data_IF_474673741988
#
_entry.id   IF_474673741988
#
_cell.length_a   1.000
_cell.length_b   1.000
_cell.length_c   1.000
_cell.angle_alpha   90.00
_cell.angle_beta   90.00
_cell.angle_gamma   90.00
#
_symmetry.space_group_name_H-M   'P 1'
#
loop_
_entity.id
_entity.type
_entity.pdbx_description
1 polymer ?
#
# COMPACT_ATOMS: atom_id res chain seq x y z
N UNK A 1 2.56 -16.20 -41.28
CA UNK A 1 1.90 -15.30 -40.93
C UNK A 1 1.92 -15.50 -39.34
N UNK A 2 2.47 -14.50 -38.65
CA UNK A 2 2.99 -14.12 -37.56
C UNK A 2 3.33 -14.55 -36.23
N UNK A 3 4.65 -14.84 -35.51
CA UNK A 3 4.91 -15.00 -34.44
C UNK A 3 4.65 -14.52 -34.11
N UNK A 4 4.55 -14.47 -32.32
CA UNK A 4 4.29 -14.22 -31.15
C UNK A 4 5.21 -14.30 -29.91
N UNK A 5 6.38 -13.92 -29.60
CA UNK A 5 7.44 -14.46 -28.75
C UNK A 5 6.66 -14.02 -27.36
N UNK A 6 6.05 -14.80 -26.33
CA UNK A 6 6.05 -14.69 -24.83
C UNK A 6 6.54 -15.26 -24.01
N UNK A 7 7.25 -16.08 -24.54
CA UNK A 7 8.06 -17.37 -23.50
C UNK A 7 9.35 -17.07 -23.00
N UNK A 8 10.10 -15.60 -22.30
CA UNK A 8 10.95 -15.36 -21.70
C UNK A 8 10.78 -14.37 -20.94
N UNK A 9 9.93 -14.30 -20.05
CA UNK A 9 9.38 -13.68 -18.73
C UNK A 9 8.54 -14.59 -17.73
N UNK A 10 8.79 -15.40 -17.61
CA UNK A 10 7.94 -16.26 -16.99
C UNK A 10 9.18 -17.15 -15.84
N UNK A 11 10.27 -17.05 -15.19
CA UNK A 11 11.29 -17.38 -14.09
C UNK A 11 10.58 -16.97 -12.77
N UNK A 12 10.06 -16.00 -12.37
CA UNK A 12 9.52 -15.13 -11.17
C UNK A 12 8.22 -15.53 -10.97
N UNK A 13 7.26 -15.45 -11.92
CA UNK A 13 5.76 -15.45 -11.96
C UNK A 13 5.26 -16.38 -11.47
N UNK A 14 5.85 -17.20 -11.47
CA UNK A 14 5.19 -18.94 -11.07
C UNK A 14 4.57 -19.10 -9.96
N UNK A 15 4.92 -18.50 -8.75
CA UNK A 15 4.30 -18.53 -7.29
C UNK A 15 3.35 -18.28 -7.42
N UNK A 16 3.75 -16.90 -7.92
CA UNK A 16 1.83 -15.88 -7.74
C UNK A 16 0.49 -16.30 -7.98
N UNK A 17 0.59 -17.04 -8.77
CA UNK A 17 -0.75 -17.59 -9.24
C UNK A 17 -1.10 -18.66 -8.89
N UNK A 18 -0.53 -20.04 -8.12
CA UNK A 18 -0.58 -21.23 -7.57
C UNK A 18 -1.54 -21.05 -6.94
N UNK A 19 -1.87 -20.99 -6.05
CA UNK A 19 -3.19 -20.74 -4.46
C UNK A 19 -4.36 -20.23 -5.43
N UNK A 20 -4.15 -18.70 -6.14
CA UNK A 20 -5.70 -18.16 -6.14
C UNK A 20 -6.11 -18.99 -7.51
N UNK A 21 -5.47 -19.12 -8.21
CA UNK A 21 -5.85 -20.10 -9.73
C UNK A 21 -6.10 -21.60 -9.79
N UNK A 22 -5.15 -22.25 -8.90
CA UNK A 22 -5.19 -23.49 -8.46
C UNK A 22 -6.56 -24.25 -7.80
N UNK A 23 -7.12 -23.35 -6.55
CA UNK A 23 -7.42 -23.62 -5.67
C UNK A 23 -8.70 -23.00 -5.32
N UNK A 24 -8.86 -21.75 -6.13
CA UNK A 24 -10.02 -20.91 -5.87
C UNK A 24 -10.20 -20.13 -4.57
N UNK A 25 -9.02 -19.79 -3.80
CA UNK A 25 -9.07 -18.85 -2.95
C UNK A 25 -9.57 -17.85 -2.67
N UNK A 26 -10.28 -17.43 -1.59
CA UNK A 26 -11.37 -16.14 -1.75
C UNK A 26 -10.51 -15.35 -0.74
N UNK A 27 -10.08 -14.38 -1.23
CA UNK A 27 -9.31 -12.90 -0.98
C UNK A 27 -10.11 -11.83 -0.41
N UNK A 28 -11.36 -11.94 -0.36
CA UNK A 28 -12.39 -10.84 0.29
C UNK A 28 -12.56 -11.57 1.55
N UNK A 29 -12.29 -12.79 2.19
CA UNK A 29 -12.59 -13.51 3.45
C UNK A 29 -12.05 -12.93 4.71
N UNK A 30 -12.52 -12.56 5.62
CA UNK A 30 -12.06 -12.01 6.69
C UNK A 30 -11.86 -13.16 8.17
N UNK A 31 -10.55 -12.75 8.77
CA UNK A 31 -9.98 -13.64 10.01
C UNK A 31 -10.85 -13.18 11.18
N UNK A 32 -10.78 -14.01 12.29
CA UNK A 32 -11.88 -13.54 13.45
C UNK A 32 -11.84 -11.84 13.87
N UNK A 33 -11.01 -10.95 13.22
CA UNK A 33 -10.84 -10.12 13.64
C UNK A 33 -10.83 -9.03 12.48
N UNK A 34 -11.80 -9.58 11.68
CA UNK A 34 -12.20 -8.74 10.57
C UNK A 34 -11.07 -8.30 9.57
N UNK A 35 -10.03 -8.95 9.63
CA UNK A 35 -8.98 -8.62 8.81
C UNK A 35 -8.96 -9.49 7.31
N UNK A 36 -8.93 -8.65 6.16
CA UNK A 36 -8.73 -9.84 5.24
C UNK A 36 -7.03 -10.02 4.78
N UNK A 37 -6.71 -10.73 3.19
CA UNK A 37 -5.25 -10.83 3.16
C UNK A 37 -4.73 -9.81 2.90
N UNK A 38 -5.76 -8.53 2.33
CA UNK A 38 -4.98 -7.14 1.68
C UNK A 38 -4.64 -6.78 3.33
N UNK A 39 -5.54 -6.73 4.17
CA UNK A 39 -5.21 -5.62 5.50
C UNK A 39 -3.82 -6.59 5.91
N UNK A 40 -3.71 -7.97 5.71
CA UNK A 40 -2.27 -8.35 6.09
C UNK A 40 -0.97 -8.34 5.53
N UNK A 41 -1.36 -8.66 4.21
CA UNK A 41 -0.13 -8.07 3.35
C UNK A 41 0.19 -6.51 3.72
N UNK A 42 -0.53 -5.54 3.92
CA UNK A 42 -0.30 -3.96 4.23
C UNK A 42 0.31 -4.32 5.42
N UNK A 43 -0.27 -4.79 6.38
CA UNK A 43 -0.01 -4.57 7.85
C UNK A 43 1.64 -4.91 7.71
N UNK A 44 1.97 -6.01 7.30
CA UNK A 44 3.65 -7.22 7.40
C UNK A 44 3.99 -6.21 6.08
N UNK A 45 3.82 -5.29 5.87
CA UNK A 45 4.61 -4.26 4.58
C UNK A 45 5.32 -5.11 3.30
N UNK A 46 4.26 -6.09 3.14
CA UNK A 46 4.62 -7.08 1.91
C UNK A 46 3.86 -6.75 0.51
N UNK A 47 4.51 -5.19 -0.10
CA UNK A 47 4.31 -4.34 -1.33
C UNK A 47 3.51 -5.13 -2.42
N UNK A 48 4.87 -6.70 -3.37
CA UNK A 48 4.16 -7.14 -3.95
C UNK A 48 2.89 -8.03 -3.54
N UNK A 49 2.60 -8.57 -2.62
CA UNK A 49 1.42 -9.17 -2.50
C UNK A 49 0.47 -8.94 -2.42
N UNK A 50 0.41 -7.46 -1.56
CA UNK A 50 -0.69 -6.29 -1.91
C UNK A 50 -1.21 -6.17 -2.96
N UNK A 51 -0.04 -5.24 -3.89
CA UNK A 51 -0.15 -5.16 -5.49
C UNK A 51 -0.91 -6.58 -5.78
N UNK A 52 -0.58 -7.28 -5.38
CA UNK A 52 -1.26 -8.74 -6.47
C UNK A 52 -2.84 -9.08 -6.24
N UNK A 53 -2.74 -8.63 -4.17
CA UNK A 53 -4.44 -9.09 -4.03
C UNK A 53 -5.21 -7.55 -4.71
N UNK A 54 -4.50 -6.57 -4.63
CA UNK A 54 -5.56 -5.11 -5.37
C UNK A 54 -5.79 -5.76 -6.96
N UNK A 55 -4.67 -5.79 -7.61
CA UNK A 55 -4.85 -6.57 -9.03
C UNK A 55 -6.17 -7.47 -8.97
N UNK A 56 -6.36 -8.74 -7.71
CA UNK A 56 -7.31 -9.67 -7.95
C UNK A 56 -8.56 -8.70 -7.45
N UNK A 57 -8.71 -7.54 -7.35
CA UNK A 57 -10.06 -6.93 -7.12
C UNK A 57 -10.23 -7.04 -5.61
N UNK A 58 -9.31 -7.50 -4.80
CA UNK A 58 -9.76 -7.45 -3.24
C UNK A 58 -10.07 -6.08 -2.79
N UNK A 59 -10.70 -5.68 -1.82
CA UNK A 59 -11.25 -4.22 -1.36
C UNK A 59 -10.24 -4.10 0.22
N UNK A 60 -9.36 -2.80 0.07
CA UNK A 60 -8.68 -2.68 1.21
C UNK A 60 -9.74 -1.38 2.74
N UNK A 61 -9.77 -2.20 3.77
CA UNK A 61 -10.95 -1.32 4.33
C UNK A 61 -10.08 -0.15 5.05
N UNK A 62 -10.84 0.86 4.53
CA UNK A 62 -10.65 2.15 5.03
C UNK A 62 -11.14 2.79 5.90
N UNK A 63 -10.70 3.06 7.03
CA UNK A 63 -11.09 3.40 8.43
C UNK A 63 -9.80 3.84 9.62
N UNK A 64 -10.29 3.70 10.87
CA UNK A 64 -9.35 3.72 11.83
C UNK A 64 -7.75 2.93 11.60
N UNK A 65 -7.54 1.78 11.27
CA UNK A 65 -6.87 0.91 11.36
C UNK A 65 -6.35 1.24 10.18
N UNK A 66 -6.64 1.88 8.98
CA UNK A 66 -5.74 2.07 7.48
C UNK A 66 -5.11 3.79 8.15
N UNK A 67 -5.54 4.26 9.20
CA UNK A 67 -5.01 6.14 9.57
C UNK A 67 -4.32 5.82 10.59
N UNK A 68 -4.67 4.58 11.39
CA UNK A 68 -3.06 4.10 12.00
C UNK A 68 -1.36 3.96 10.92
N UNK A 69 -2.09 2.92 10.33
CA UNK A 69 -0.78 2.49 9.00
C UNK A 69 -0.73 3.96 8.52
N UNK A 70 -1.29 4.53 8.04
CA UNK A 70 -0.73 5.67 7.32
C UNK A 70 -0.08 6.65 8.50
N UNK A 71 -0.46 6.52 9.51
CA UNK A 71 0.08 7.39 10.52
C UNK A 71 1.54 6.96 11.60
N UNK A 72 1.52 5.42 11.72
CA UNK A 72 2.69 4.61 11.62
C UNK A 72 3.78 4.44 10.56
N UNK A 73 3.31 4.24 8.80
CA UNK A 73 4.26 4.80 7.85
C UNK A 73 5.13 6.35 7.87
N UNK A 74 3.98 7.14 8.19
CA UNK A 74 4.61 8.45 8.21
C UNK A 74 5.26 8.78 9.72
N UNK A 75 5.20 8.07 10.76
CA UNK A 75 6.35 8.34 12.04
C UNK A 75 7.95 7.76 11.82
N UNK A 76 7.62 6.72 10.81
CA UNK A 76 8.97 5.77 10.42
C UNK A 76 10.08 6.76 9.57
N UNK A 77 9.03 7.30 8.87
CA UNK A 77 9.91 7.88 7.27
C UNK A 77 9.39 6.74 6.43
N UNK A 78 8.49 5.72 6.44
CA UNK A 78 8.40 4.90 5.28
C UNK A 78 8.00 4.98 4.13
N UNK A 79 8.55 5.58 3.35
CA UNK A 79 8.14 6.53 1.86
C UNK A 79 7.23 4.79 0.88
N UNK A 80 7.73 3.87 1.00
CA UNK A 80 7.35 2.60 0.16
C UNK A 80 6.07 2.43 0.72
N UNK A 81 5.42 2.45 1.88
CA UNK A 81 4.46 2.29 2.86
C UNK A 81 3.26 3.25 2.12
N UNK A 82 4.00 4.26 2.90
CA UNK A 82 3.66 5.56 2.14
C UNK A 82 2.84 5.69 0.73
N UNK A 83 3.30 5.29 -0.46
CA UNK A 83 3.13 5.10 -1.19
C UNK A 83 2.30 4.06 -2.19
N UNK A 84 2.47 2.69 -1.01
CA UNK A 84 1.32 1.63 -1.15
C UNK A 84 -0.18 2.22 -0.98
N UNK A 85 -0.14 3.04 0.29
CA UNK A 85 -1.35 3.54 0.99
C UNK A 85 -2.22 4.17 0.31
N UNK A 86 -1.22 5.53 0.24
CA UNK A 86 -2.09 6.17 -0.92
C UNK A 86 -2.00 6.20 -2.12
N UNK A 87 -1.09 5.97 -2.91
CA UNK A 87 -1.18 6.37 -4.71
C UNK A 87 -1.78 5.00 -5.03
N UNK A 88 -1.48 3.23 -4.67
CA UNK A 88 -1.93 2.11 -5.15
C UNK A 88 -3.09 2.04 -4.58
N UNK A 89 -3.63 1.64 -3.18
CA UNK A 89 -4.70 1.46 -2.28
C UNK A 89 -5.71 2.49 -2.36
N UNK A 90 -5.08 4.11 -2.20
CA UNK A 90 -6.15 5.09 -2.23
C UNK A 90 -6.67 5.57 -1.07
N UNK A 91 -6.11 5.46 -0.13
CA UNK A 91 -6.62 5.74 1.58
C UNK A 91 -6.30 7.30 1.74
N UNK A 92 -7.17 7.76 1.45
CA UNK A 92 -6.91 8.86 2.08
C UNK A 92 -6.46 9.74 3.45
N UNK A 93 -4.96 10.46 2.65
CA UNK A 93 -3.81 10.83 3.91
C UNK A 93 -4.52 11.71 4.80
N UNK A 94 -5.22 12.25 4.78
CA UNK A 94 -6.49 13.18 5.98
C UNK A 94 -6.91 12.34 6.85
N UNK A 95 -6.88 11.15 6.76
CA UNK A 95 -7.20 10.26 7.86
C UNK A 95 -6.49 10.69 9.26
N UNK A 96 -7.42 10.89 10.20
CA UNK A 96 -7.04 10.93 11.84
C UNK A 96 -7.28 9.63 11.91
N UNK A 97 -5.50 9.10 12.89
CA UNK A 97 -5.71 8.05 13.66
C UNK A 97 -6.88 8.93 15.18
N UNK A 98 -6.62 7.78 16.09
CA UNK A 98 -7.57 7.84 17.19
C UNK A 98 -7.42 9.46 18.24
N UNK A 99 -6.82 10.21 17.83
CA UNK A 99 -6.03 11.70 18.39
C UNK A 99 -6.52 12.10 17.43
N UNK A 100 -7.23 12.01 16.02
CA UNK A 100 -6.91 13.05 15.22
C UNK A 100 -6.09 13.62 14.45
N UNK A 101 -5.13 12.81 14.80
CA UNK A 101 -3.32 12.85 13.99
C UNK A 101 -3.34 12.60 12.71
N UNK A 102 -3.52 13.40 12.02
CA UNK A 102 -2.43 12.86 10.34
C UNK A 102 -1.31 12.26 9.97
N UNK A 103 -1.32 11.71 8.81
CA UNK A 103 -0.14 11.42 9.15
C UNK A 103 1.18 12.51 8.98
N UNK A 104 0.92 13.70 8.16
CA UNK A 104 1.27 14.68 8.45
C UNK A 104 1.64 15.05 9.64
N UNK A 105 1.20 14.80 10.88
CA UNK A 105 1.28 15.75 12.06
C UNK A 105 2.44 14.89 12.59
N UNK A 106 2.78 13.48 12.02
CA UNK A 106 4.11 12.71 12.72
C UNK A 106 5.05 12.94 11.69
N UNK A 107 4.82 12.57 10.47
CA UNK A 107 6.24 13.00 9.49
C UNK A 107 6.71 14.61 9.97
N UNK A 108 6.15 15.47 10.29
CA UNK A 108 6.34 16.77 10.77
C UNK A 108 7.08 17.13 12.05
N UNK A 109 6.51 15.96 12.84
CA UNK A 109 7.35 15.87 14.32
C UNK A 109 8.65 15.04 14.66
N UNK A 110 8.65 14.08 13.46
CA UNK A 110 9.76 13.65 13.06
C UNK A 110 11.07 14.05 11.82
N UNK A 111 10.26 15.18 11.06
CA UNK A 111 11.21 15.40 10.46
C UNK A 111 11.50 14.94 9.22
N UNK A 112 10.66 13.76 8.99
CA UNK A 112 10.69 12.89 7.73
C UNK A 112 10.55 14.04 6.40
N UNK A 113 11.25 14.70 5.84
CA UNK A 113 11.34 15.53 4.72
C UNK A 113 10.40 15.27 3.40
N UNK A 114 11.05 13.89 3.44
CA UNK A 114 10.89 13.12 2.26
C UNK A 114 9.04 12.45 2.04
N UNK A 115 8.90 12.18 3.34
CA UNK A 115 7.58 11.84 3.40
C UNK A 115 6.64 12.72 3.13
N UNK A 116 7.00 14.08 3.43
CA UNK A 116 5.74 15.22 3.13
C UNK A 116 6.01 15.86 1.47
N UNK A 117 7.13 15.51 1.28
CA UNK A 117 7.33 16.30 -0.25
C UNK A 117 7.37 14.71 -1.03
N UNK A 118 6.16 14.92 -1.62
CA UNK A 118 5.73 14.05 -2.69
C UNK A 118 6.98 14.19 -3.93
N UNK A 119 7.17 13.65 -4.79
CA UNK A 119 8.24 14.33 -5.56
C UNK A 119 7.68 14.24 -6.61
N UNK A 120 7.59 15.20 -7.19
CA UNK A 120 6.23 16.32 -8.35
C UNK A 120 5.46 16.80 -8.31
N UNK A 121 5.49 17.05 -7.08
CA UNK A 121 4.38 18.38 -6.47
C UNK A 121 5.40 19.33 -6.63
N UNK A 122 4.95 20.23 -8.17
CA UNK A 122 5.51 21.60 -8.10
C UNK A 122 5.50 22.44 -6.89
N UNK A 123 6.26 23.05 -6.65
CA UNK A 123 6.37 24.44 -5.27
C UNK A 123 7.75 24.94 -5.50
N UNK A 124 8.41 25.61 -6.28
CA UNK A 124 9.77 26.35 -6.28
C UNK A 124 9.04 27.47 -5.47
N UNK A 125 10.08 27.85 -4.47
CA UNK A 125 10.05 28.92 -3.78
C UNK A 125 11.08 29.16 -2.93
N UNK A 126 12.35 29.89 -3.16
CA UNK A 126 13.30 29.81 -2.98
C UNK A 126 13.79 30.56 -1.38
N UNK A 127 14.96 30.02 -0.99
CA UNK A 127 15.91 30.62 0.31
C UNK A 127 17.13 30.48 0.45
N UNK A 128 18.25 30.92 0.02
CA UNK A 128 18.52 32.63 -0.23
C UNK A 128 20.17 32.02 -1.12
#
# INVERSE_FOLDING_TARGET
>A
MHATRIHTFWAGVRIKEKLVIDFGAQFLVQDRFGHTPLDDAVRERHSEVAEFLIEANAEFKTGISAAVQLCEAAAQGDTAQLELLVDVIGVDPNLGDYDNRTALHLAASNGHYETIQRPGGAGGRGHG
#
